data_IF_125323705310
#
_entry.id   IF_125323705310
#
_cell.length_a   1.000
_cell.length_b   1.000
_cell.length_c   1.000
_cell.angle_alpha   90.00
_cell.angle_beta   90.00
_cell.angle_gamma   90.00
#
_symmetry.space_group_name_H-M   'P 1'
#
loop_
_entity.id
_entity.type
_entity.pdbx_description
1 polymer ?
#
# COMPACT_ATOMS: atom_id res chain seq x y z
N UNK A 1 -7.43 10.91 -6.35
CA UNK A 1 -6.52 11.85 -7.51
C UNK A 1 -6.47 11.13 -8.38
N UNK A 2 -5.77 10.07 -8.45
CA UNK A 2 -5.72 9.20 -9.93
C UNK A 2 -6.83 8.87 -10.76
N UNK A 3 -8.21 8.26 -10.10
CA UNK A 3 -9.22 8.22 -10.45
C UNK A 3 -9.78 9.82 -11.05
N UNK A 4 -9.46 10.70 -10.24
CA UNK A 4 -9.92 12.15 -10.58
C UNK A 4 -9.11 12.25 -12.17
N UNK A 5 -7.73 12.22 -12.21
CA UNK A 5 -7.21 12.30 -13.41
C UNK A 5 -7.66 11.32 -14.78
N UNK A 6 -8.60 10.46 -14.63
CA UNK A 6 -8.87 9.52 -15.48
C UNK A 6 -8.11 8.08 -15.54
N UNK A 7 -7.51 7.84 -14.25
CA UNK A 7 -6.33 6.62 -14.20
C UNK A 7 -6.91 6.19 -13.58
N UNK A 8 -8.14 5.00 -13.69
CA UNK A 8 -8.98 4.41 -12.81
C UNK A 8 -8.17 2.93 -12.17
N UNK A 9 -7.66 2.07 -13.29
CA UNK A 9 -6.94 1.11 -13.34
C UNK A 9 -6.00 0.83 -12.18
N UNK A 10 -5.42 1.99 -12.57
CA UNK A 10 -3.65 2.32 -11.46
C UNK A 10 -4.52 2.80 -10.38
N UNK A 11 -5.12 3.46 -9.87
CA UNK A 11 -6.02 3.60 -8.56
C UNK A 11 -6.62 2.37 -8.15
N UNK A 12 -7.07 1.64 -8.67
CA UNK A 12 -7.55 0.16 -8.63
C UNK A 12 -6.28 -0.87 -7.87
N UNK A 13 -5.43 -0.83 -9.11
CA UNK A 13 -3.61 -2.14 -8.70
C UNK A 13 -3.63 -1.36 -7.07
N UNK A 14 -3.50 0.40 -7.00
CA UNK A 14 -2.48 0.48 -5.59
C UNK A 14 -3.11 0.64 -4.32
N UNK A 15 -4.75 0.77 -4.74
CA UNK A 15 -5.44 0.17 -3.77
C UNK A 15 -5.48 -1.04 -3.57
N UNK A 16 -5.60 -2.11 -4.17
CA UNK A 16 -5.64 -3.34 -3.46
C UNK A 16 -4.08 -3.02 -3.33
N UNK A 17 -3.23 -3.32 -3.64
CA UNK A 17 -1.88 -3.73 -3.34
C UNK A 17 -1.35 -3.02 -1.67
N UNK A 18 -2.08 -1.80 -1.45
CA UNK A 18 -1.73 -1.35 -0.25
C UNK A 18 -2.97 -2.01 0.66
N UNK A 19 -3.75 -2.13 0.54
CA UNK A 19 -5.28 -3.36 1.15
C UNK A 19 -4.72 -4.70 1.51
N UNK A 20 -3.78 -4.78 0.83
CA UNK A 20 -3.52 -6.30 1.10
C UNK A 20 -2.41 -6.24 1.74
N UNK A 21 -1.02 -5.44 1.92
CA UNK A 21 -0.06 -5.19 3.00
C UNK A 21 -0.11 -4.62 4.07
N UNK A 22 -1.63 -3.89 4.17
CA UNK A 22 -2.39 -3.73 5.85
C UNK A 22 -2.82 -5.72 5.99
N UNK A 23 -3.62 -6.04 5.43
CA UNK A 23 -4.43 -7.34 6.07
C UNK A 23 -3.71 -7.95 6.46
N UNK A 24 -2.39 -8.31 5.66
CA UNK A 24 -1.06 -8.96 6.25
C UNK A 24 -0.80 -8.12 7.28
N UNK A 25 -0.92 -7.23 8.01
CA UNK A 25 -0.50 -6.65 9.14
C UNK A 25 1.34 -6.69 9.63
N UNK A 26 1.77 -7.34 8.45
CA UNK A 26 4.11 -7.42 9.27
C UNK A 26 4.86 -6.57 8.16
N UNK A 27 3.93 -5.56 7.95
CA UNK A 27 4.88 -4.08 7.49
C UNK A 27 3.71 -3.29 8.18
N UNK A 28 3.85 -2.84 9.36
CA UNK A 28 3.23 -1.43 9.72
C UNK A 28 3.77 -0.51 10.77
N UNK A 29 3.64 0.46 10.28
CA UNK A 29 4.02 1.23 11.36
C UNK A 29 3.88 1.80 12.15
N UNK A 30 4.67 2.49 13.19
CA UNK A 30 4.11 2.86 14.23
C UNK A 30 3.22 3.64 14.73
N UNK A 31 2.50 4.47 13.81
CA UNK A 31 0.54 5.03 13.84
C UNK A 31 -0.07 3.57 14.04
N UNK A 32 0.16 2.70 13.41
CA UNK A 32 -0.71 1.62 13.30
C UNK A 32 -0.11 0.19 14.50
N UNK A 33 0.39 0.46 15.33
CA UNK A 33 0.90 -0.25 16.61
C UNK A 33 2.04 -1.12 15.85
N UNK A 34 2.91 -1.08 14.48
CA UNK A 34 3.65 -1.46 14.26
C UNK A 34 5.35 -0.94 14.46
N UNK A 35 6.33 -1.83 14.17
CA UNK A 35 7.72 -1.15 13.99
C UNK A 35 8.22 -0.68 12.96
N UNK A 36 7.61 -1.13 11.73
CA UNK A 36 8.20 -0.83 10.06
C UNK A 36 8.13 0.60 9.89
N UNK A 37 9.35 1.05 9.37
CA UNK A 37 9.50 2.24 8.64
C UNK A 37 8.81 2.88 7.44
N UNK A 38 7.85 3.73 6.49
CA UNK A 38 7.89 4.18 5.94
C UNK A 38 8.04 3.76 4.67
N UNK A 39 9.11 3.15 4.46
CA UNK A 39 10.53 2.56 2.95
C UNK A 39 10.22 1.19 3.22
N UNK A 40 9.60 0.63 4.52
CA UNK A 40 9.52 -0.60 4.41
C UNK A 40 8.02 -1.25 4.24
N UNK A 41 7.33 -0.36 4.49
CA UNK A 41 5.44 -0.34 3.94
C UNK A 41 5.39 -0.01 2.44
N UNK A 42 6.50 1.13 1.68
CA UNK A 42 6.69 1.37 0.97
C UNK A 42 6.84 0.34 -0.04
N UNK A 43 8.22 -0.36 0.40
CA UNK A 43 8.89 -2.11 -0.34
C UNK A 43 7.57 -3.00 -0.39
N UNK A 44 6.37 -2.99 0.47
CA UNK A 44 6.10 -4.55 0.33
C UNK A 44 4.71 -3.92 -0.20
N UNK A 45 4.48 -2.61 -0.50
CA UNK A 45 3.25 -2.11 -1.18
C UNK A 45 3.68 -2.27 -2.67
N UNK A 46 5.04 -1.84 -3.07
CA UNK A 46 5.78 -2.41 -4.64
C UNK A 46 5.63 -3.64 -4.94
N UNK A 47 6.04 -4.61 -3.76
CA UNK A 47 6.17 -5.95 -4.17
C UNK A 47 5.17 -6.72 -4.25
N UNK A 48 3.62 -5.66 -3.85
CA UNK A 48 2.40 -6.09 -3.78
C UNK A 48 1.67 -5.84 -5.42
N UNK A 49 2.20 -4.93 -5.94
CA UNK A 49 1.74 -4.32 -7.72
C UNK A 49 2.29 -5.44 -8.04
N UNK A 50 0.91 -5.98 -8.70
CA UNK A 50 0.61 -6.79 -10.05
C UNK A 50 0.45 -5.80 -10.94
#
# INVERSE_FOLDING_TARGET
MLRHLQFPSFADRLETAVKRVISEGKYRTKDLGGVSTTQEVVDAVIAALD
#
